data_IF_611979329850
#
_entry.id   IF_611979329850
#
_cell.length_a   1.000
_cell.length_b   1.000
_cell.length_c   1.000
_cell.angle_alpha   90.00
_cell.angle_beta   90.00
_cell.angle_gamma   90.00
#
_symmetry.space_group_name_H-M   'P 1'
#
loop_
_entity.id
_entity.type
_entity.pdbx_description
1 polymer ?
#
# COMPACT_ATOMS: atom_id res chain seq x y z
N UNK A 1 0.74 3.75 10.78
CA UNK A 1 1.21 5.79 10.67
C UNK A 1 0.05 6.43 9.10
N UNK A 2 1.36 6.54 8.13
CA UNK A 2 0.63 6.65 6.93
C UNK A 2 -1.13 6.48 6.75
N UNK A 3 -0.83 4.91 6.74
CA UNK A 3 -2.86 4.99 6.01
C UNK A 3 -3.47 5.22 7.40
N UNK A 4 -3.33 5.21 8.33
CA UNK A 4 -3.84 6.13 9.55
C UNK A 4 -4.31 7.71 9.63
N UNK A 5 -3.06 8.89 8.73
CA UNK A 5 -3.62 9.82 8.63
C UNK A 5 -4.57 9.93 7.38
N UNK A 6 -4.91 9.48 6.38
CA UNK A 6 -6.08 9.39 5.22
C UNK A 6 -7.24 9.07 6.24
N UNK A 7 -6.95 8.17 7.16
CA UNK A 7 -8.54 7.66 7.82
C UNK A 7 -8.70 8.92 8.82
N UNK A 8 -7.78 9.47 9.54
CA UNK A 8 -7.83 10.49 10.94
C UNK A 8 -8.37 11.63 10.12
N UNK A 9 -7.62 11.92 9.23
CA UNK A 9 -8.02 13.71 8.36
C UNK A 9 -9.33 13.40 8.41
N UNK A 10 -10.13 12.72 8.00
CA UNK A 10 -11.91 12.79 7.82
C UNK A 10 -12.59 13.06 9.08
N UNK A 11 -11.76 12.78 10.40
CA UNK A 11 -12.37 12.24 11.68
C UNK A 11 -13.12 13.72 12.46
N UNK A 12 -14.14 13.95 13.26
CA UNK A 12 -14.37 14.57 13.68
C UNK A 12 -13.53 15.14 15.19
N UNK A 13 -12.57 14.43 15.60
CA UNK A 13 -11.62 14.98 16.20
C UNK A 13 -9.99 14.91 16.13
N UNK A 14 -9.17 15.78 16.83
CA UNK A 14 -8.05 15.42 16.52
C UNK A 14 -7.53 14.40 17.31
N UNK A 15 -6.01 14.28 16.66
CA UNK A 15 -5.44 13.02 16.71
C UNK A 15 -4.06 12.93 16.77
N UNK A 16 -2.73 13.12 17.45
CA UNK A 16 -1.36 13.07 17.74
C UNK A 16 -1.23 11.30 17.07
N UNK A 17 -0.26 11.42 16.24
CA UNK A 17 0.66 10.34 15.55
C UNK A 17 1.76 10.82 16.35
N UNK A 18 2.42 9.54 17.14
CA UNK A 18 4.23 9.47 17.42
C UNK A 18 4.32 8.29 17.20
N UNK A 19 5.50 8.42 16.35
CA UNK A 19 6.41 7.03 16.22
C UNK A 19 7.29 6.67 17.29
N UNK A 20 8.06 5.61 16.79
CA UNK A 20 9.20 5.26 17.30
C UNK A 20 10.70 5.64 16.61
N UNK A 21 11.40 5.52 17.17
CA UNK A 21 12.35 6.57 16.90
C UNK A 21 12.99 5.75 15.51
N UNK A 22 12.72 4.85 14.99
CA UNK A 22 12.98 4.40 13.03
C UNK A 22 11.62 5.27 12.72
N UNK A 23 10.53 5.23 13.19
CA UNK A 23 9.27 5.78 12.42
C UNK A 23 9.36 7.40 12.17
N UNK A 24 9.83 8.00 13.39
CA UNK A 24 10.45 9.66 13.34
C UNK A 24 10.62 9.68 12.53
N UNK A 25 12.04 9.16 12.44
CA UNK A 25 13.40 9.91 11.18
C UNK A 25 12.47 9.35 9.80
N UNK A 26 11.19 9.32 9.25
CA UNK A 26 10.93 8.79 8.03
C UNK A 26 10.16 9.75 7.24
N UNK A 27 9.94 10.68 6.56
CA UNK A 27 9.40 11.90 5.94
C UNK A 27 7.97 11.34 5.47
N UNK A 28 7.65 12.14 5.84
CA UNK A 28 5.69 12.20 5.90
C UNK A 28 5.09 13.64 4.51
N UNK A 29 6.39 14.14 3.94
CA UNK A 29 5.72 14.96 3.40
C UNK A 29 4.86 14.61 2.31
N UNK A 30 4.83 13.57 1.54
CA UNK A 30 4.35 12.85 0.54
C UNK A 30 2.95 12.63 0.66
N UNK A 31 2.47 11.89 1.94
CA UNK A 31 1.17 12.11 2.92
C UNK A 31 0.42 13.29 3.41
N UNK A 32 1.40 14.21 3.96
CA UNK A 32 1.07 15.48 4.47
C UNK A 32 0.43 16.45 2.67
N UNK A 33 1.41 16.39 2.22
CA UNK A 33 0.94 17.38 1.21
C UNK A 33 -0.53 16.72 0.27
N UNK A 34 -0.50 15.79 -0.16
CA UNK A 34 -1.79 15.31 -0.54
C UNK A 34 -2.51 15.17 -0.04
N UNK A 35 -2.82 15.65 1.35
CA UNK A 35 -3.86 15.27 2.14
C UNK A 35 -4.36 16.73 2.77
N UNK A 36 -3.31 18.33 2.66
CA UNK A 36 -3.70 19.50 2.64
C UNK A 36 -4.24 19.73 1.72
N UNK A 37 -4.17 18.77 0.44
CA UNK A 37 -5.07 19.47 -0.75
C UNK A 37 -6.40 19.39 -0.97
N UNK A 38 -6.39 17.87 -0.07
CA UNK A 38 -8.05 17.75 0.34
C UNK A 38 -8.66 18.36 1.32
N UNK A 39 -7.78 19.33 1.70
CA UNK A 39 -8.39 20.67 3.38
C UNK A 39 -8.45 19.75 4.63
N UNK A 40 -7.24 18.59 4.26
CA UNK A 40 -6.70 18.05 5.20
C UNK A 40 -5.90 18.83 6.75
N UNK A 41 -5.69 19.10 7.52
CA UNK A 41 -4.85 20.29 8.18
C UNK A 41 -3.87 19.16 9.33
N UNK A 42 -3.18 19.25 9.02
CA UNK A 42 -2.16 18.27 9.41
C UNK A 42 -0.71 19.02 9.89
N UNK A 43 -0.31 19.33 11.30
CA UNK A 43 0.54 19.97 11.52
C UNK A 43 2.03 18.67 11.84
N UNK A 44 3.16 19.35 11.62
CA UNK A 44 4.26 18.36 11.52
C UNK A 44 5.82 19.38 11.91
N UNK A 45 6.88 18.21 12.69
CA UNK A 45 7.88 19.20 13.11
C UNK A 45 8.57 18.58 11.43
N UNK A 46 9.19 19.67 10.64
CA UNK A 46 9.87 19.39 9.34
C UNK A 46 9.42 18.13 8.45
N UNK A 47 8.44 17.99 8.52
CA UNK A 47 7.52 16.93 8.05
C UNK A 47 7.72 15.44 8.47
N UNK A 48 8.12 15.17 9.86
CA UNK A 48 8.36 14.49 10.42
C UNK A 48 7.12 13.84 11.59
N UNK A 49 6.98 12.78 12.33
CA UNK A 49 6.52 12.36 13.92
C UNK A 49 7.17 13.07 14.39
N UNK A 50 6.58 13.98 15.50
CA UNK A 50 4.81 13.70 15.61
C UNK A 50 4.18 14.47 14.65
N UNK A 51 3.03 13.58 14.40
CA UNK A 51 2.27 14.41 13.50
C UNK A 51 0.87 14.82 14.55
N UNK A 52 0.31 15.89 14.11
CA UNK A 52 -0.55 16.43 14.88
C UNK A 52 -1.99 16.84 13.53
N UNK A 53 -3.23 15.79 13.85
CA UNK A 53 -4.11 16.12 12.51
C UNK A 53 -5.26 16.16 13.55
N UNK A 54 -5.68 17.44 13.00
CA UNK A 54 -6.88 18.97 13.32
C UNK A 54 -8.10 17.85 12.63
N UNK A 55 -8.98 17.41 13.62
CA UNK A 55 -10.17 16.98 13.20
C UNK A 55 -11.00 18.14 12.83
N UNK A 56 -12.53 17.89 12.18
CA UNK A 56 -13.72 18.86 11.98
C UNK A 56 -13.13 19.41 10.61
N UNK A 57 -11.96 18.93 9.78
CA UNK A 57 -12.28 20.36 8.99
C UNK A 57 -13.15 19.40 7.43
N UNK A 58 -14.17 19.48 6.40
CA UNK A 58 -14.61 18.67 6.01
C UNK A 58 -13.71 18.36 4.76
N UNK A 59 -13.38 17.39 4.07
CA UNK A 59 -12.56 16.98 3.27
C UNK A 59 -12.92 17.01 1.72
N UNK A 60 -12.20 17.48 1.12
CA UNK A 60 -12.74 17.72 -0.57
C UNK A 60 -11.56 17.27 -0.93
N UNK A 61 -12.58 16.13 -2.48
CA UNK A 61 -12.55 15.46 -3.42
C UNK A 61 -11.67 15.93 -4.09
N UNK A 62 -10.50 15.39 -4.43
CA UNK A 62 -9.07 15.76 -5.62
C UNK A 62 -9.58 14.38 -6.49
N UNK A 63 -8.54 15.13 -7.49
CA UNK A 63 -8.00 14.10 -8.95
C UNK A 63 -6.11 14.05 -8.26
N UNK A 64 -5.68 13.21 -8.29
CA UNK A 64 -4.49 13.04 -8.23
C UNK A 64 -3.52 12.32 -8.81
N UNK A 65 -2.59 12.61 -9.60
CA UNK A 65 -1.64 12.32 -10.23
C UNK A 65 0.08 11.94 -9.52
N UNK A 66 -0.37 11.56 -8.63
CA UNK A 66 1.47 10.48 -8.26
C UNK A 66 2.82 11.08 -9.03
N UNK A 67 3.56 11.58 -8.60
CA UNK A 67 5.07 11.26 -9.28
C UNK A 67 5.60 10.19 -9.47
N UNK A 68 5.25 9.72 -8.03
CA UNK A 68 6.00 8.30 -7.77
C UNK A 68 4.79 7.02 -7.79
N UNK A 69 5.11 5.74 -8.07
CA UNK A 69 3.76 4.77 -7.75
C UNK A 69 4.17 4.69 -6.19
N UNK A 70 3.18 4.90 -5.42
CA UNK A 70 3.24 4.02 -4.22
C UNK A 70 1.89 3.51 -3.40
N UNK A 71 2.19 2.22 -3.36
CA UNK A 71 0.53 1.41 -2.95
C UNK A 71 0.47 2.45 -1.47
N UNK A 72 1.10 2.80 -0.61
CA UNK A 72 0.58 3.46 0.80
C UNK A 72 0.34 4.78 0.01
N UNK A 73 0.62 5.43 -0.67
CA UNK A 73 -0.08 7.02 -1.04
C UNK A 73 -1.31 6.62 -1.39
N UNK A 74 -1.46 5.97 -2.06
CA UNK A 74 -2.55 5.57 -3.04
C UNK A 74 -4.05 5.07 -2.15
N UNK A 75 -3.28 4.32 -1.37
CA UNK A 75 -4.44 3.52 0.30
C UNK A 75 -4.43 4.95 1.09
N UNK A 76 -3.71 5.41 1.31
CA UNK A 76 -3.98 6.93 2.35
C UNK A 76 -4.96 7.61 1.47
N UNK A 77 -5.29 8.10 0.31
CA UNK A 77 -5.60 8.71 -0.94
C UNK A 77 -6.65 8.59 -0.72
N UNK A 78 -7.17 7.00 -0.87
CA UNK A 78 -8.25 6.48 -1.12
C UNK A 78 -9.38 6.40 0.34
N UNK A 79 -8.45 6.04 1.13
CA UNK A 79 -9.37 5.77 2.74
C UNK A 79 -9.81 7.43 3.27
N UNK A 80 -8.68 8.92 2.53
CA UNK A 80 -9.16 10.24 3.11
C UNK A 80 -10.52 10.08 2.01
N UNK A 81 -10.89 9.46 0.56
CA UNK A 81 -11.78 9.55 -0.21
C UNK A 81 -13.04 9.28 0.13
N UNK A 82 -13.04 8.50 1.05
CA UNK A 82 -14.48 7.89 1.57
C UNK A 82 -14.94 8.78 2.96
N UNK A 83 -14.19 9.68 3.73
CA UNK A 83 -14.62 10.51 4.25
C UNK A 83 -14.63 12.20 3.36
N UNK A 84 -14.63 12.26 2.41
CA UNK A 84 -14.78 13.12 1.58
C UNK A 84 -16.03 13.52 0.78
N UNK A 85 -15.78 14.94 0.41
CA UNK A 85 -17.39 15.40 -0.07
C UNK A 85 -16.83 15.43 -1.93
N UNK A 86 -17.39 14.65 -2.59
CA UNK A 86 -17.44 13.88 -4.22
C UNK A 86 -16.73 12.93 -4.55
N UNK A 87 -15.79 12.83 -5.60
CA UNK A 87 -15.28 11.50 -5.79
C UNK A 87 -13.76 11.91 -6.08
N UNK A 88 -12.95 11.18 -5.15
CA UNK A 88 -11.60 11.48 -5.02
C UNK A 88 -11.20 10.48 -5.90
N UNK A 89 -9.77 10.62 -6.80
CA UNK A 89 -9.36 9.73 -7.84
C UNK A 89 -8.11 10.02 -7.64
N UNK A 90 -7.26 8.71 -8.20
CA UNK A 90 -5.83 8.52 -8.22
C UNK A 90 -5.14 7.88 -9.45
N UNK A 91 -4.24 8.61 -10.17
CA UNK A 91 -3.82 7.82 -11.32
C UNK A 91 -2.47 7.20 -11.23
N UNK A 92 -2.62 5.89 -11.28
CA UNK A 92 -1.81 4.80 -11.10
C UNK A 92 -1.10 4.59 -12.51
N UNK A 93 0.27 5.34 -13.03
CA UNK A 93 1.38 4.78 -13.58
C UNK A 93 1.53 3.60 -13.80
N UNK A 94 1.99 2.90 -12.49
CA UNK A 94 2.88 2.11 -12.37
C UNK A 94 1.94 1.03 -11.69
N UNK A 95 1.43 -0.02 -12.08
CA UNK A 95 0.71 -1.05 -11.06
C UNK A 95 1.51 -0.98 -10.01
N UNK A 96 0.72 -0.65 -8.75
CA UNK A 96 0.89 -1.08 -7.21
C UNK A 96 0.26 -2.50 -6.59
N UNK A 97 0.76 -3.04 -5.90
CA UNK A 97 0.27 -3.52 -4.93
C UNK A 97 -1.58 -2.93 -4.42
N UNK A 98 -2.50 -4.08 -4.36
CA UNK A 98 -4.05 -3.73 -4.65
C UNK A 98 -4.86 -4.26 -3.55
N UNK A 99 -4.34 -4.27 -2.47
CA UNK A 99 -4.72 -5.23 -1.09
C UNK A 99 -5.52 -4.14 -0.86
N UNK A 100 -6.05 -2.45 -0.63
CA UNK A 100 -6.60 -1.80 -0.29
C UNK A 100 -7.73 -1.90 -0.89
N UNK A 101 -7.70 -1.83 -2.54
CA UNK A 101 -8.75 -1.72 -3.60
C UNK A 101 -9.86 -2.90 -3.50
N UNK A 102 -8.62 -3.70 -3.06
CA UNK A 102 -9.90 -5.14 -3.12
C UNK A 102 -10.35 -5.64 -1.92
N UNK A 103 -9.78 -4.96 -0.84
CA UNK A 103 -10.56 -4.99 0.79
C UNK A 103 -11.50 -3.75 0.72
N UNK A 104 -11.70 -2.63 -0.03
CA UNK A 104 -13.08 -1.64 -0.52
C UNK A 104 -13.75 -1.76 -0.71
N UNK A 105 -13.50 -2.75 -2.28
CA UNK A 105 -14.63 -3.61 -2.64
C UNK A 105 -15.33 -4.68 -2.21
N UNK A 106 -14.26 -5.41 -1.04
CA UNK A 106 -15.13 -6.65 -0.60
C UNK A 106 -15.97 -5.90 0.43
N UNK A 107 -15.57 -4.58 1.58
CA UNK A 107 -16.40 -4.48 2.34
C UNK A 107 -17.29 -3.35 1.77
N UNK A 108 -17.73 -3.62 0.31
CA UNK A 108 -18.92 -2.93 -0.30
C UNK A 108 -18.93 -1.39 -0.61
N UNK A 109 -18.04 -0.60 -0.87
CA UNK A 109 -17.75 0.12 -1.43
C UNK A 109 -17.59 -0.22 -2.98
N UNK A 110 -18.50 1.28 -3.70
CA UNK A 110 -17.91 1.08 -5.06
C UNK A 110 -16.97 2.00 -5.61
N UNK A 111 -15.70 1.25 -5.86
CA UNK A 111 -14.50 1.63 -6.23
C UNK A 111 -14.71 1.11 -7.70
N UNK A 112 -13.89 2.39 -8.90
CA UNK A 112 -14.29 2.94 -9.76
C UNK A 112 -12.47 2.30 -10.71
N UNK A 113 -12.78 1.27 -11.08
CA UNK A 113 -11.09 1.17 -12.15
C UNK A 113 -11.51 1.97 -13.14
N UNK A 114 -10.53 2.61 -14.18
CA UNK A 114 -10.87 2.58 -15.54
C UNK A 114 -9.55 3.21 -16.15
N UNK A 115 -8.91 1.96 -17.23
CA UNK A 115 -8.18 2.00 -18.17
C UNK A 115 -7.52 3.62 -18.60
N UNK A 116 -6.61 4.25 -18.73
CA UNK A 116 -6.69 5.69 -19.64
C UNK A 116 -5.05 5.37 -20.28
N UNK A 117 -4.66 6.09 -21.06
CA UNK A 117 -3.37 6.02 -21.89
C UNK A 117 -2.72 6.48 -20.97
N UNK A 118 -2.81 7.06 -19.60
CA UNK A 118 -1.25 7.38 -18.74
C UNK A 118 -1.25 6.67 -17.37
N UNK A 119 -2.42 5.48 -17.92
CA UNK A 119 -2.28 4.68 -16.43
C UNK A 119 -3.31 4.26 -15.93
N UNK A 120 -4.09 3.26 -14.85
CA UNK A 120 -5.28 3.15 -14.15
C UNK A 120 -5.69 4.16 -13.51
N UNK A 121 -7.06 4.76 -13.65
CA UNK A 121 -7.74 5.82 -12.79
C UNK A 121 -8.09 5.24 -12.18
N UNK A 122 -8.11 5.37 -10.42
CA UNK A 122 -9.09 4.41 -9.44
C UNK A 122 -9.43 5.41 -8.82
N UNK A 123 -11.18 5.64 -8.40
CA UNK A 123 -11.63 6.67 -8.13
C UNK A 123 -12.71 6.10 -7.15
N UNK A 124 -12.97 6.54 -5.78
CA UNK A 124 -13.92 6.68 -4.95
C UNK A 124 -14.59 8.03 -4.13
N UNK A 125 -16.19 7.42 -3.99
CA UNK A 125 -16.85 8.07 -4.01
C UNK A 125 -17.05 8.21 -2.46
N UNK A 126 -17.21 9.55 -1.82
CA UNK A 126 -17.30 10.02 -0.84
C UNK A 126 -18.67 9.67 0.01
N UNK A 127 -18.52 9.24 1.78
CA UNK A 127 -19.73 9.01 2.29
C UNK A 127 -20.18 7.43 1.71
N UNK A 128 -19.54 6.42 1.46
CA UNK A 128 -19.38 5.08 0.95
C UNK A 128 -19.61 4.76 3.01
N UNK A 129 -20.93 3.71 3.30
CA UNK A 129 -21.27 2.42 4.15
C UNK A 129 -20.45 1.42 4.27
N UNK A 130 -19.14 1.46 4.74
CA UNK A 130 -18.56 0.33 4.97
C UNK A 130 -19.43 -1.48 5.36
N UNK A 131 -19.25 -2.38 4.59
CA UNK A 131 -20.55 -3.33 4.94
C UNK A 131 -19.33 -4.25 5.60
N UNK A 132 -19.61 -4.78 7.16
CA UNK A 132 -18.70 -5.61 7.92
C UNK A 132 -18.98 -6.97 6.89
N UNK A 133 -17.99 -7.95 7.07
CA UNK A 133 -17.98 -9.15 6.56
C UNK A 133 -16.51 -9.72 7.39
N UNK A 134 -16.97 -11.28 6.61
CA UNK A 134 -15.71 -12.72 7.52
C UNK A 134 -14.62 -12.49 6.08
N UNK A 135 -13.23 -11.60 7.15
CA UNK A 135 -12.40 -11.69 6.16
C UNK A 135 -10.98 -12.88 6.67
N UNK A 136 -10.79 -13.95 5.69
CA UNK A 136 -9.74 -14.56 6.00
C UNK A 136 -8.71 -14.20 5.45
N UNK A 137 -7.32 -13.61 6.24
CA UNK A 137 -6.41 -13.25 5.82
C UNK A 137 -5.69 -14.40 5.20
N UNK A 138 -4.88 -14.45 4.11
CA UNK A 138 -3.80 -15.44 3.89
C UNK A 138 -2.23 -15.28 4.11
N UNK A 139 -1.79 -16.13 4.46
CA UNK A 139 -0.22 -15.99 5.12
C UNK A 139 0.54 -15.27 4.34
N UNK A 140 1.27 -14.50 4.63
CA UNK A 140 2.28 -13.62 3.91
C UNK A 140 2.92 -14.25 2.97
N UNK A 141 3.04 -14.03 2.09
CA UNK A 141 4.14 -14.54 1.07
C UNK A 141 5.74 -14.04 1.33
N UNK A 142 5.86 -12.84 2.17
CA UNK A 142 7.24 -12.34 2.53
C UNK A 142 7.85 -13.46 3.68
N UNK A 143 7.13 -13.80 4.45
CA UNK A 143 7.50 -15.22 5.42
C UNK A 143 7.66 -16.09 4.70
N UNK A 144 7.25 -16.66 3.97
CA UNK A 144 7.49 -18.11 3.24
C UNK A 144 8.67 -17.89 2.45
N UNK A 145 9.14 -16.83 1.69
CA UNK A 145 10.19 -16.73 1.43
C UNK A 145 11.28 -16.97 2.13
N UNK A 146 11.05 -16.48 3.41
CA UNK A 146 11.93 -16.54 4.71
C UNK A 146 12.61 -18.10 4.92
N UNK A 147 11.51 -18.53 4.80
CA UNK A 147 10.99 -19.79 5.08
C UNK A 147 11.41 -20.98 4.50
N UNK A 148 11.44 -20.83 2.88
CA UNK A 148 11.98 -21.66 1.67
C UNK A 148 13.27 -21.21 1.76
N UNK A 149 13.63 -20.42 1.50
CA UNK A 149 15.19 -20.20 1.86
C UNK A 149 15.82 -20.41 3.16
N UNK A 150 15.54 -21.31 4.21
CA UNK A 150 15.82 -21.50 4.96
C UNK A 150 16.07 -23.16 5.12
N UNK A 151 15.11 -23.47 4.25
CA UNK A 151 14.89 -25.11 3.60
C UNK A 151 15.59 -25.35 2.68
N UNK A 152 16.15 -24.30 1.73
CA UNK A 152 16.90 -25.16 0.85
C UNK A 152 18.35 -25.07 1.64
N UNK A 153 19.02 -24.21 3.05
CA UNK A 153 19.80 -24.28 3.15
C UNK A 153 19.89 -25.71 4.43
N UNK A 154 18.80 -26.25 4.57
CA UNK A 154 18.23 -27.81 5.74
C UNK A 154 18.52 -28.71 4.25
N UNK A 155 18.00 -28.97 3.54
CA UNK A 155 17.65 -29.99 2.19
C UNK A 155 19.52 -30.71 1.90
N UNK A 156 20.49 -30.43 2.99
CA UNK A 156 20.76 -31.79 3.10
C UNK A 156 21.06 -33.26 3.95
N UNK A 157 20.31 -33.49 5.17
CA UNK A 157 19.81 -34.32 5.53
C UNK A 157 18.67 -34.38 5.67
N UNK A 158 18.14 -35.73 5.21
CA UNK A 158 17.05 -36.00 5.52
C UNK A 158 15.97 -36.47 4.39
N UNK A 159 15.98 -37.67 3.67
CA UNK A 159 14.90 -37.94 2.88
C UNK A 159 13.52 -38.59 3.92
N UNK A 160 12.44 -38.04 3.36
CA UNK A 160 10.95 -38.63 3.11
C UNK A 160 9.94 -37.89 2.36
N UNK A 161 9.20 -38.54 1.41
CA UNK A 161 8.16 -37.75 1.27
C UNK A 161 7.29 -37.26 1.44
N UNK A 162 6.91 -36.64 1.23
CA UNK A 162 5.22 -35.95 0.84
C UNK A 162 4.53 -35.29 -0.18
N UNK A 163 3.80 -35.44 -1.17
CA UNK A 163 3.55 -35.04 -2.49
C UNK A 163 2.33 -34.30 -2.04
N UNK A 164 2.13 -33.02 -2.28
CA UNK A 164 0.93 -32.16 -2.43
C UNK A 164 1.01 -31.31 -4.04
N UNK A 165 0.24 -31.66 -4.64
CA UNK A 165 -0.22 -31.01 -5.66
C UNK A 165 -0.51 -29.45 -5.25
N UNK A 166 -0.55 -28.24 -5.85
CA UNK A 166 -0.75 -27.27 -6.13
C UNK A 166 -0.90 -26.58 -7.50
N UNK A 167 -1.71 -26.68 -8.34
CA UNK A 167 -1.91 -25.23 -9.31
C UNK A 167 -0.91 -24.17 -9.62
N UNK A 168 -0.82 -24.50 -11.52
CA UNK A 168 -0.06 -23.59 -12.14
C UNK A 168 -0.94 -22.31 -12.07
N UNK A 169 -0.11 -21.47 -11.43
CA UNK A 169 0.09 -19.65 -11.95
C UNK A 169 0.93 -19.96 -12.67
N UNK A 170 0.47 -19.29 -13.55
CA UNK A 170 1.91 -18.71 -15.10
C UNK A 170 3.07 -17.84 -14.78
N UNK A 171 4.06 -18.67 -14.63
CA UNK A 171 5.84 -18.25 -14.67
C UNK A 171 5.66 -17.24 -15.59
N UNK A 172 5.53 -15.82 -14.90
CA UNK A 172 5.77 -14.40 -15.49
C UNK A 172 6.64 -13.57 -14.78
N UNK A 173 7.44 -13.74 -14.06
CA UNK A 173 8.35 -12.57 -13.65
C UNK A 173 10.10 -13.49 -13.16
N UNK A 174 10.25 -14.84 -13.28
CA UNK A 174 11.51 -15.37 -12.28
C UNK A 174 12.82 -15.11 -13.43
N UNK A 175 12.94 -14.68 -14.38
CA UNK A 175 13.82 -14.63 -15.28
C UNK A 175 15.26 -13.96 -14.96
N UNK A 176 14.97 -12.62 -14.55
CA UNK A 176 15.76 -11.50 -14.31
C UNK A 176 16.72 -11.52 -13.40
N UNK A 177 16.64 -12.58 -12.65
CA UNK A 177 17.94 -12.88 -11.54
C UNK A 177 18.82 -14.15 -11.60
N UNK A 178 19.29 -14.64 -12.26
CA UNK A 178 20.32 -15.30 -13.21
C UNK A 178 21.50 -15.48 -13.92
N UNK A 179 21.31 -13.94 -13.70
CA UNK A 179 22.89 -14.06 -14.91
C UNK A 179 23.68 -13.20 -14.50
N UNK A 180 24.33 -13.41 -13.16
CA UNK A 180 25.58 -13.66 -12.38
C UNK A 180 26.01 -14.18 -12.35
N UNK A 181 26.83 -14.80 -12.98
CA UNK A 181 27.72 -16.14 -12.84
C UNK A 181 29.56 -16.46 -13.61
N UNK A 182 30.45 -15.61 -12.70
CA UNK A 182 31.72 -16.26 -12.55
C UNK A 182 32.55 -16.05 -14.34
N UNK A 183 32.97 -15.33 -14.53
CA UNK A 183 34.47 -15.94 -15.18
C UNK A 183 35.64 -15.72 -13.87
N UNK A 184 35.79 -17.01 -13.70
CA UNK A 184 37.34 -17.15 -13.37
C UNK A 184 38.09 -16.46 -14.08
N UNK A 185 39.77 -16.09 -13.98
CA UNK A 185 40.64 -16.31 -14.81
C UNK A 185 41.22 -17.78 -14.73
N UNK A 186 41.74 -17.92 -15.55
CA UNK A 186 42.73 -19.33 -15.94
C UNK A 186 44.47 -18.07 -16.19
N UNK A 187 45.09 -18.35 -15.32
CA UNK A 187 46.81 -18.08 -15.67
C UNK A 187 47.01 -19.11 -16.21
N UNK A 188 47.98 -18.90 -17.55
CA UNK A 188 49.34 -19.64 -17.57
C UNK A 188 49.85 -18.48 -18.21
#
# INVERSE_FOLDING_TARGET
MRLMCGILAGQKFDSVLIGDESLSKRPMKRVIEPLALMNAKIDSIENHAPLTIHGKNPLTAHAFEPKIASAQLKSCLLLAGLNASGETSVLEKTQTRDHTERMLQYLGVNLQETKTANGTLISVSGKEVLTAKDLNVPSDVFIGGVFSRRGGLFEKFGNNSEKRRSESVKDGDYRSFTKFRRRHRSFE
#
